data_IF_251991868203
#
_entry.id   IF_251991868203
#
_cell.length_a   1.000
_cell.length_b   1.000
_cell.length_c   1.000
_cell.angle_alpha   90.00
_cell.angle_beta   90.00
_cell.angle_gamma   90.00
#
_symmetry.space_group_name_H-M   'P 1'
#
loop_
_entity.id
_entity.type
_entity.pdbx_description
1 polymer ?
#
# COMPACT_ATOMS: atom_id res chain seq x y z
N UNK A 1 -2.26 -38.43 -29.02
CA UNK A 1 -1.60 -38.60 -30.27
C UNK A 1 -0.01 -37.57 -29.98
N UNK A 2 0.49 -37.20 -30.82
CA UNK A 2 1.86 -37.06 -30.36
C UNK A 2 1.59 -35.63 -29.55
N UNK A 3 3.34 -35.73 -29.38
CA UNK A 3 3.48 -34.58 -28.01
C UNK A 3 2.57 -34.36 -26.49
N UNK A 4 1.95 -35.27 -26.43
CA UNK A 4 1.82 -35.38 -24.89
C UNK A 4 2.33 -36.67 -24.00
N UNK A 5 2.62 -35.56 -23.13
CA UNK A 5 3.21 -36.55 -22.29
C UNK A 5 2.46 -36.84 -20.76
N UNK A 6 2.94 -37.49 -19.74
CA UNK A 6 1.68 -37.81 -18.51
C UNK A 6 2.88 -38.70 -17.82
N UNK A 7 2.76 -37.63 -16.41
CA UNK A 7 3.70 -38.87 -15.35
C UNK A 7 2.36 -38.96 -14.72
N UNK A 8 2.21 -40.16 -13.56
CA UNK A 8 1.15 -40.24 -12.12
C UNK A 8 2.12 -40.10 -11.58
N UNK A 9 1.74 -39.23 -10.35
CA UNK A 9 2.65 -39.44 -8.94
C UNK A 9 1.69 -39.18 -7.87
N UNK A 10 1.66 -40.30 -7.40
CA UNK A 10 0.93 -41.11 -6.41
C UNK A 10 1.45 -40.61 -4.90
N UNK A 11 0.78 -40.49 -3.39
CA UNK A 11 1.17 -40.71 -2.31
C UNK A 11 1.92 -39.09 -2.38
N UNK A 12 1.44 -37.84 -2.59
CA UNK A 12 1.77 -36.46 -2.33
C UNK A 12 0.88 -36.25 -0.84
N UNK A 13 1.54 -35.52 -0.40
CA UNK A 13 0.34 -34.99 0.70
C UNK A 13 -0.02 -33.59 0.63
N UNK A 14 -1.06 -33.49 1.38
CA UNK A 14 -2.05 -32.56 0.98
C UNK A 14 -0.97 -31.25 0.97
N UNK A 15 -1.52 -30.28 0.09
CA UNK A 15 -0.15 -29.18 0.06
C UNK A 15 -0.27 -28.74 -1.83
N UNK A 16 0.50 -27.60 -2.01
CA UNK A 16 0.41 -26.83 -3.37
C UNK A 16 1.97 -27.26 -3.68
N UNK A 17 2.11 -27.96 -4.87
CA UNK A 17 3.20 -28.17 -5.98
C UNK A 17 2.94 -27.11 -7.02
N UNK A 18 4.34 -27.33 -7.50
CA UNK A 18 5.19 -26.41 -8.14
C UNK A 18 5.52 -27.53 -9.42
N UNK A 19 5.13 -27.43 -10.57
CA UNK A 19 5.50 -28.19 -12.13
C UNK A 19 6.62 -27.72 -12.73
N UNK A 20 8.04 -27.85 -12.75
CA UNK A 20 8.71 -26.98 -13.95
C UNK A 20 9.48 -28.56 -14.56
N UNK A 21 9.54 -28.40 -16.06
CA UNK A 21 9.55 -29.32 -16.99
C UNK A 21 10.76 -28.68 -17.65
N UNK A 22 11.05 -27.17 -17.28
CA UNK A 22 12.65 -26.67 -18.12
C UNK A 22 11.79 -25.87 -19.32
N UNK A 23 10.45 -26.14 -20.03
CA UNK A 23 10.24 -24.77 -20.49
C UNK A 23 8.60 -24.00 -20.26
N UNK A 24 7.85 -25.43 -19.74
CA UNK A 24 6.79 -24.54 -18.43
C UNK A 24 6.82 -24.42 -17.47
N UNK A 25 5.87 -23.49 -16.26
CA UNK A 25 5.96 -24.14 -15.20
C UNK A 25 4.06 -24.21 -14.95
N UNK A 26 3.67 -24.57 -13.73
CA UNK A 26 2.69 -25.48 -13.88
C UNK A 26 2.32 -25.08 -12.16
N UNK A 27 0.97 -25.08 -11.49
CA UNK A 27 0.98 -25.28 -10.17
C UNK A 27 -0.42 -25.81 -9.76
N UNK A 28 -0.10 -27.00 -9.36
CA UNK A 28 -1.64 -27.84 -9.06
C UNK A 28 -1.67 -27.98 -7.24
N UNK A 29 -2.61 -27.71 -6.77
CA UNK A 29 -2.86 -28.44 -5.56
C UNK A 29 -3.63 -29.92 -5.79
N UNK A 30 -3.24 -30.58 -4.56
CA UNK A 30 -3.09 -31.36 -4.33
C UNK A 30 -3.74 -31.70 -2.73
N UNK A 31 -5.03 -32.26 -2.53
CA UNK A 31 -5.67 -32.02 -1.42
C UNK A 31 -7.27 -32.43 -1.37
N UNK A 32 -8.19 -32.59 -0.44
CA UNK A 32 -9.21 -33.03 -0.73
C UNK A 32 -10.30 -31.98 -1.31
N UNK A 33 -10.92 -32.28 -2.38
CA UNK A 33 -11.92 -31.67 -3.37
C UNK A 33 -12.62 -30.20 -2.53
N UNK A 34 -12.79 -30.56 -1.21
CA UNK A 34 -13.51 -29.59 -0.88
C UNK A 34 -12.49 -28.81 0.23
N UNK A 35 -12.04 -27.61 -0.28
CA UNK A 35 -11.36 -26.83 0.62
C UNK A 35 -12.13 -26.40 2.29
N UNK A 36 -11.35 -26.38 3.16
CA UNK A 36 -11.66 -26.45 4.17
C UNK A 36 -12.59 -24.80 4.18
N UNK A 37 -12.12 -23.74 3.61
CA UNK A 37 -12.61 -22.34 3.62
C UNK A 37 -13.36 -22.02 2.80
N UNK A 38 -14.18 -23.23 2.08
CA UNK A 38 -15.79 -23.41 1.75
C UNK A 38 -16.34 -23.94 2.45
N UNK A 39 -15.93 -24.50 3.52
CA UNK A 39 -17.37 -25.18 4.71
C UNK A 39 -18.07 -24.25 5.46
N UNK A 40 -17.57 -23.30 5.42
CA UNK A 40 -18.35 -21.78 5.84
C UNK A 40 -18.53 -20.70 4.96
N UNK A 41 -19.07 -20.99 3.67
CA UNK A 41 -19.29 -19.90 2.94
C UNK A 41 -20.55 -18.59 3.37
N UNK A 42 -21.44 -19.28 3.85
CA UNK A 42 -22.41 -18.00 4.49
C UNK A 42 -21.82 -16.98 5.49
N UNK A 43 -22.14 -16.08 5.82
CA UNK A 43 -21.70 -14.94 6.68
C UNK A 43 -22.35 -15.24 8.11
N UNK A 44 -21.24 -15.14 9.10
CA UNK A 44 -21.56 -15.29 10.40
C UNK A 44 -21.24 -14.37 11.11
N UNK A 45 -21.37 -14.36 11.83
CA UNK A 45 -21.00 -13.16 13.37
C UNK A 45 -20.45 -14.03 14.48
N UNK A 46 -20.81 -15.36 14.70
CA UNK A 46 -20.46 -16.15 15.74
C UNK A 46 -19.24 -16.20 16.26
N UNK A 47 -18.11 -16.51 15.65
CA UNK A 47 -16.85 -16.92 15.54
C UNK A 47 -16.33 -15.20 16.63
N UNK A 48 -16.81 -14.18 16.04
CA UNK A 48 -16.80 -12.76 16.78
C UNK A 48 -17.43 -12.18 17.89
N UNK A 49 -18.98 -12.67 18.21
CA UNK A 49 -19.43 -12.76 19.10
C UNK A 49 -19.12 -12.12 20.14
N UNK A 50 -18.34 -12.76 20.95
CA UNK A 50 -17.83 -12.55 22.42
C UNK A 50 -16.85 -11.42 22.26
N UNK A 51 -16.11 -11.36 21.77
CA UNK A 51 -15.74 -9.96 20.98
C UNK A 51 -15.66 -8.86 20.95
N UNK A 52 -17.18 -8.70 19.96
CA UNK A 52 -18.69 -7.73 19.69
C UNK A 52 -18.68 -7.47 20.98
N UNK A 53 -19.18 -8.21 22.40
CA UNK A 53 -20.14 -7.70 23.25
C UNK A 53 -19.03 -6.96 24.23
N UNK A 54 -17.70 -7.85 24.30
CA UNK A 54 -16.55 -6.99 25.44
C UNK A 54 -15.87 -5.73 25.01
N UNK A 55 -16.28 -5.46 23.46
CA UNK A 55 -15.78 -4.28 22.77
C UNK A 55 -16.56 -3.12 22.97
N UNK A 56 -18.05 -3.46 22.99
CA UNK A 56 -19.27 -2.86 22.88
C UNK A 56 -19.36 -2.72 21.52
N UNK A 57 -19.28 -3.05 20.59
CA UNK A 57 -19.72 -3.07 19.05
C UNK A 57 -20.42 -3.43 19.00
N UNK A 58 -21.34 -3.94 17.36
CA UNK A 58 -22.20 -4.42 16.77
C UNK A 58 -21.73 -5.19 15.13
N UNK A 59 -22.77 -5.97 15.38
CA UNK A 59 -22.50 -6.88 13.65
C UNK A 59 -23.82 -6.45 13.02
N UNK A 60 -23.62 -5.94 11.72
CA UNK A 60 -24.75 -5.36 10.85
C UNK A 60 -24.70 -6.46 10.02
N UNK A 61 -25.91 -6.48 9.12
CA UNK A 61 -25.67 -7.21 8.05
C UNK A 61 -25.67 -6.10 6.79
N UNK A 62 -25.45 -6.34 5.55
CA UNK A 62 -25.35 -5.09 4.71
C UNK A 62 -26.51 -5.02 3.77
N UNK A 63 -27.09 -6.17 3.53
CA UNK A 63 -28.92 -6.74 3.05
C UNK A 63 -29.26 -5.77 3.70
N UNK A 64 -29.60 -5.49 5.35
CA UNK A 64 -30.43 -4.91 6.02
C UNK A 64 -30.19 -2.89 5.61
N UNK A 65 -29.15 -2.96 5.20
CA UNK A 65 -28.65 -1.40 4.47
C UNK A 65 -27.14 -1.38 4.50
N UNK A 66 -26.02 0.03 4.16
CA UNK A 66 -24.62 -0.12 4.41
C UNK A 66 -24.89 0.92 5.40
N UNK A 67 -24.31 0.71 6.93
CA UNK A 67 -24.37 1.52 7.98
C UNK A 67 -23.17 2.99 7.68
N UNK A 68 -24.07 4.11 8.86
CA UNK A 68 -23.07 5.26 8.84
C UNK A 68 -21.55 4.65 9.11
N UNK A 69 -20.43 5.50 8.83
CA UNK A 69 -19.47 5.06 9.85
C UNK A 69 -19.10 6.44 10.36
N UNK A 70 -18.92 6.46 11.76
CA UNK A 70 -17.94 7.48 12.48
C UNK A 70 -16.94 7.25 13.31
N UNK A 71 -16.15 8.35 13.59
CA UNK A 71 -15.04 8.21 14.74
C UNK A 71 -15.58 8.31 15.66
N UNK A 72 -15.00 8.16 16.98
CA UNK A 72 -15.35 8.15 18.06
C UNK A 72 -14.26 7.84 18.73
N UNK A 73 -14.05 8.44 19.93
CA UNK A 73 -12.90 8.24 21.05
C UNK A 73 -12.96 7.30 21.85
N UNK A 74 -11.69 6.91 22.36
CA UNK A 74 -12.00 5.41 23.60
C UNK A 74 -12.89 6.05 24.57
N UNK A 75 -13.61 4.72 24.89
CA UNK A 75 -14.71 4.55 25.65
C UNK A 75 -16.01 5.42 25.38
N UNK A 76 -15.99 5.88 24.39
CA UNK A 76 -17.48 6.41 24.02
C UNK A 76 -18.27 5.42 23.29
N UNK A 77 -19.59 5.34 23.64
CA UNK A 77 -20.22 3.95 22.09
C UNK A 77 -19.84 3.98 21.21
N UNK A 78 -19.20 2.73 20.56
CA UNK A 78 -19.00 2.43 19.40
C UNK A 78 -19.96 1.76 18.24
N UNK A 79 -21.27 1.98 18.83
CA UNK A 79 -22.42 1.24 17.41
C UNK A 79 -23.51 2.24 17.95
N UNK A 80 -25.04 2.25 16.98
CA UNK A 80 -26.20 2.62 17.11
C UNK A 80 -27.03 2.53 15.69
N UNK A 81 -28.20 2.51 16.14
CA UNK A 81 -28.97 2.89 14.72
C UNK A 81 -28.40 3.08 13.55
N UNK A 82 -28.18 2.48 12.62
CA UNK A 82 -27.68 2.47 11.72
C UNK A 82 -26.31 3.12 11.43
N UNK A 83 -25.65 3.00 12.38
CA UNK A 83 -23.88 3.47 12.11
C UNK A 83 -23.11 2.64 13.03
N UNK A 84 -21.88 2.98 12.73
CA UNK A 84 -20.91 2.11 13.37
C UNK A 84 -19.81 2.83 13.95
N UNK A 85 -19.07 2.83 15.27
CA UNK A 85 -17.85 3.57 15.41
C UNK A 85 -16.66 3.21 15.45
N UNK A 86 -15.63 3.83 14.32
CA UNK A 86 -14.26 3.34 14.48
C UNK A 86 -13.38 4.34 15.21
N UNK A 87 -12.61 3.91 16.22
CA UNK A 87 -11.89 4.19 16.74
C UNK A 87 -10.48 4.80 16.04
N UNK A 88 -10.07 5.89 16.46
CA UNK A 88 -9.45 7.01 15.62
C UNK A 88 -8.28 6.91 16.25
N UNK A 89 -7.12 5.75 16.08
CA UNK A 89 -5.97 5.31 16.80
C UNK A 89 -4.60 5.93 15.97
N UNK A 90 -5.08 7.26 15.45
CA UNK A 90 -3.49 7.77 14.97
C UNK A 90 -2.77 7.09 14.31
N UNK A 91 -3.72 6.02 13.56
CA UNK A 91 -2.86 5.46 12.87
C UNK A 91 -2.60 5.23 11.14
N UNK A 92 -2.52 7.00 11.28
CA UNK A 92 -1.62 7.44 9.63
C UNK A 92 -0.67 6.33 9.34
N UNK A 93 -1.09 5.63 8.42
CA UNK A 93 -0.15 5.67 7.18
C UNK A 93 1.00 6.52 6.94
N UNK A 94 1.79 6.91 6.99
CA UNK A 94 2.30 7.95 6.57
C UNK A 94 2.25 8.22 5.27
N UNK A 95 1.09 8.58 4.40
CA UNK A 95 1.50 8.79 3.05
C UNK A 95 1.97 9.77 2.61
N UNK A 96 3.29 9.12 1.90
CA UNK A 96 4.05 9.88 0.60
C UNK A 96 4.18 11.35 1.56
N UNK A 97 5.13 11.62 2.28
CA UNK A 97 6.44 13.09 1.92
C UNK A 97 6.23 13.76 0.75
N UNK A 98 5.25 14.37 0.71
CA UNK A 98 5.09 15.24 -1.07
C UNK A 98 5.81 16.57 -0.80
N UNK A 99 6.66 16.05 -1.11
CA UNK A 99 7.73 17.60 -1.36
C UNK A 99 7.15 18.69 -2.45
N UNK A 100 6.85 19.87 -1.74
CA UNK A 100 6.44 20.19 -3.02
C UNK A 100 7.35 21.49 -2.88
N UNK A 101 7.58 21.39 -4.58
CA UNK A 101 9.08 22.28 -4.23
C UNK A 101 9.08 23.93 -4.10
N UNK A 102 9.15 24.55 -3.78
CA UNK A 102 9.51 26.03 -3.48
C UNK A 102 9.33 27.36 -4.79
N UNK A 103 9.88 26.70 -5.67
CA UNK A 103 9.56 27.26 -7.08
C UNK A 103 9.93 26.26 -8.08
N UNK A 104 9.61 26.94 -9.12
CA UNK A 104 10.01 25.83 -10.85
C UNK A 104 11.27 25.95 -11.02
N UNK A 105 11.88 24.64 -11.23
CA UNK A 105 13.07 24.12 -11.68
C UNK A 105 14.06 24.99 -12.55
N UNK A 106 13.22 26.11 -13.31
CA UNK A 106 13.65 27.24 -14.33
C UNK A 106 14.47 28.19 -13.06
N UNK A 107 14.07 28.71 -12.76
CA UNK A 107 13.60 29.69 -11.77
C UNK A 107 15.83 29.31 -11.02
N UNK A 108 15.62 28.41 -10.62
CA UNK A 108 16.72 28.14 -9.88
C UNK A 108 18.01 27.97 -11.42
N UNK A 109 17.63 27.38 -12.12
CA UNK A 109 18.61 27.54 -13.62
C UNK A 109 18.81 29.28 -13.99
N UNK A 110 17.78 30.36 -13.95
CA UNK A 110 17.91 31.27 -14.19
C UNK A 110 19.28 32.03 -12.74
N UNK A 111 18.46 31.59 -11.78
CA UNK A 111 19.14 32.10 -10.36
C UNK A 111 20.95 31.76 -10.28
N UNK A 112 20.99 30.43 -10.84
CA UNK A 112 22.54 29.91 -10.85
C UNK A 112 23.52 30.24 -11.55
N UNK A 113 22.82 30.87 -13.30
CA UNK A 113 23.29 31.28 -14.66
C UNK A 113 23.63 33.10 -13.72
N UNK A 114 22.41 33.43 -13.61
CA UNK A 114 22.75 34.62 -13.08
C UNK A 114 24.13 35.34 -11.92
N UNK A 115 24.26 33.87 -10.54
CA UNK A 115 24.78 33.98 -9.70
C UNK A 115 26.55 33.94 -10.82
N UNK A 116 26.36 33.22 -11.49
CA UNK A 116 27.94 32.71 -12.23
C UNK A 116 28.25 33.97 -13.14
N UNK A 117 27.37 34.40 -13.81
CA UNK A 117 27.66 35.52 -14.55
C UNK A 117 28.33 36.77 -13.85
N UNK A 118 27.17 37.46 -13.11
CA UNK A 118 27.49 38.19 -11.97
C UNK A 118 29.60 38.18 -11.17
N UNK A 119 29.89 36.69 -10.63
CA UNK A 119 31.15 36.60 -10.90
C UNK A 119 31.99 36.70 -11.52
N UNK A 120 31.90 36.33 -12.50
CA UNK A 120 32.41 36.69 -13.88
C UNK A 120 32.79 38.00 -14.14
N UNK A 121 31.91 38.96 -14.27
CA UNK A 121 31.76 40.30 -14.09
C UNK A 121 32.30 41.18 -13.18
N UNK A 122 32.55 40.85 -11.83
CA UNK A 122 33.21 41.29 -10.94
C UNK A 122 34.65 40.82 -11.54
N UNK A 123 34.87 39.57 -11.22
CA UNK A 123 36.64 39.47 -11.29
C UNK A 123 37.17 40.10 -12.83
N UNK A 124 36.09 40.02 -13.89
CA UNK A 124 37.06 40.86 -15.44
C UNK A 124 37.23 42.08 -15.11
N UNK A 125 36.32 42.60 -14.19
CA UNK A 125 36.36 44.52 -13.78
C UNK A 125 37.42 44.33 -13.25
N UNK A 126 38.18 43.70 -12.21
CA UNK A 126 39.39 43.70 -10.88
C UNK A 126 40.69 43.75 -11.92
N UNK A 127 40.36 42.76 -12.95
CA UNK A 127 42.02 42.82 -13.63
C UNK A 127 42.23 43.46 -14.61
N UNK A 128 41.15 44.51 -15.24
CA UNK A 128 41.40 45.89 -16.10
C UNK A 128 42.22 46.91 -15.44
N UNK A 129 42.16 46.67 -14.27
CA UNK A 129 43.17 47.88 -13.40
C UNK A 129 44.46 48.02 -13.08
N UNK A 130 45.20 46.94 -13.35
CA UNK A 130 46.87 46.50 -13.07
C UNK A 130 47.86 46.79 -14.37
N UNK A 131 47.39 47.73 -14.86
CA UNK A 131 49.00 48.10 -15.60
C UNK A 131 50.09 48.12 -14.87
N UNK A 132 51.05 47.68 -15.62
CA UNK A 132 52.53 47.24 -14.86
C UNK A 132 52.81 48.72 -15.24
N UNK A 133 53.51 49.52 -14.14
CA UNK A 133 54.41 50.94 -13.93
C UNK A 133 55.84 50.23 -14.16
N UNK A 134 56.49 50.51 -14.91
CA UNK A 134 57.98 50.37 -14.97
C UNK A 134 58.65 51.46 -14.09
#
# INVERSE_FOLDING_TARGET
GPGRFAVDVDGLPDGIYALDDGTLRAVAAVGAATPVEFERTVATDEPLSAWVAQSGGATLRLEDGMPKLRFVRAGAPVSGRGWLGLLRRGAHVTAELRVTPLAPAWLYLVLAAGLYLSGWLIEGRREGGRSPRR
#
